data_IF_183539244010
#
_entry.id   IF_183539244010
#
_cell.length_a   1.000
_cell.length_b   1.000
_cell.length_c   1.000
_cell.angle_alpha   90.00
_cell.angle_beta   90.00
_cell.angle_gamma   90.00
#
_symmetry.space_group_name_H-M   'P 1'
#
loop_
_entity.id
_entity.type
_entity.pdbx_description
1 polymer ?
#
# COMPACT_ATOMS: atom_id res chain seq x y z
N UNK A 1 6.31 -4.55 27.04
CA UNK A 1 8.34 -3.91 26.92
C UNK A 1 8.41 -2.85 27.08
N UNK A 2 9.67 -2.39 27.68
CA UNK A 2 10.30 -1.18 28.10
C UNK A 2 10.62 -1.36 29.53
N UNK A 3 10.60 -1.92 30.14
CA UNK A 3 11.85 -2.97 31.30
C UNK A 3 10.67 -1.92 32.62
N UNK A 4 11.26 -2.26 33.81
CA UNK A 4 11.05 -1.37 35.37
C UNK A 4 12.00 -0.43 35.74
N UNK A 5 11.18 0.83 35.72
CA UNK A 5 12.35 1.59 36.74
C UNK A 5 11.37 2.29 38.11
N UNK A 6 11.91 2.76 39.12
CA UNK A 6 11.45 3.21 40.13
C UNK A 6 12.05 4.87 40.55
N UNK A 7 11.13 5.40 40.61
CA UNK A 7 11.02 6.86 40.66
C UNK A 7 10.60 7.35 42.25
N UNK A 8 11.42 7.83 42.76
CA UNK A 8 10.70 8.63 44.47
C UNK A 8 10.23 7.33 44.75
N UNK A 9 10.30 6.26 45.04
CA UNK A 9 9.88 5.16 45.50
C UNK A 9 9.25 4.21 44.85
N UNK A 10 8.23 5.02 44.08
CA UNK A 10 7.10 4.24 42.98
C UNK A 10 7.80 3.39 41.89
N UNK A 11 7.59 2.11 41.79
CA UNK A 11 7.96 1.54 40.32
C UNK A 11 7.36 1.25 39.72
N UNK A 12 7.15 1.72 38.46
CA UNK A 12 6.64 1.93 36.83
C UNK A 12 7.18 0.89 36.10
N UNK A 13 6.54 0.03 35.58
CA UNK A 13 6.44 -1.26 34.60
C UNK A 13 5.74 -0.32 32.84
N UNK A 14 7.32 -0.52 32.29
CA UNK A 14 6.69 -0.36 30.66
C UNK A 14 7.11 1.13 30.18
N UNK A 15 7.84 0.96 29.10
CA UNK A 15 8.52 2.46 28.31
C UNK A 15 6.92 3.56 28.29
N UNK A 16 5.96 3.46 28.42
CA UNK A 16 5.09 4.21 28.22
C UNK A 16 4.62 4.86 29.57
N UNK A 17 4.63 3.73 31.11
CA UNK A 17 4.26 4.73 32.30
C UNK A 17 5.13 5.44 32.79
N UNK A 18 6.99 4.23 32.52
CA UNK A 18 8.07 5.26 32.54
C UNK A 18 7.98 6.61 32.42
N UNK A 19 8.11 6.56 30.76
CA UNK A 19 7.82 8.20 30.36
C UNK A 19 6.99 9.04 30.62
N UNK A 20 5.39 8.46 31.31
CA UNK A 20 4.96 9.84 32.24
C UNK A 20 4.79 9.98 33.04
N UNK A 21 5.69 8.78 33.90
CA UNK A 21 6.52 9.37 35.28
C UNK A 21 7.17 10.00 35.76
N UNK A 22 8.57 10.14 34.16
CA UNK A 22 9.23 10.99 34.21
C UNK A 22 9.26 12.16 33.32
N UNK A 23 7.96 12.60 32.96
CA UNK A 23 7.15 14.20 32.13
C UNK A 23 7.01 14.70 33.69
N UNK A 24 6.42 13.97 34.73
CA UNK A 24 6.21 14.66 35.54
C UNK A 24 7.39 14.98 36.95
N UNK A 25 8.63 14.60 36.47
CA UNK A 25 9.45 14.31 37.78
C UNK A 25 10.23 16.01 37.21
N UNK A 26 10.47 16.49 37.77
CA UNK A 26 11.75 17.93 37.73
C UNK A 26 12.96 17.74 37.23
N UNK A 27 13.10 16.42 38.01
CA UNK A 27 14.96 16.19 38.67
C UNK A 27 15.39 15.18 37.81
N UNK A 28 14.61 14.88 36.73
CA UNK A 28 14.91 14.09 35.33
C UNK A 28 15.37 14.43 34.03
N UNK A 29 16.85 14.52 33.86
CA UNK A 29 17.49 15.52 32.84
C UNK A 29 17.45 15.10 31.52
N UNK A 30 17.56 13.60 31.91
CA UNK A 30 17.37 12.43 30.25
C UNK A 30 16.29 11.41 30.76
N UNK A 31 15.26 11.22 30.01
CA UNK A 31 14.18 10.33 30.06
C UNK A 31 15.23 8.58 29.50
N UNK A 32 14.25 7.76 30.17
CA UNK A 32 15.12 6.59 30.37
C UNK A 32 15.43 5.73 28.90
N UNK A 33 16.09 5.30 28.54
CA UNK A 33 16.37 4.28 27.98
C UNK A 33 15.32 3.35 27.06
N UNK A 34 14.39 2.89 27.75
CA UNK A 34 13.20 2.16 27.49
C UNK A 34 11.99 3.25 26.29
N UNK A 35 12.41 4.44 26.81
CA UNK A 35 11.69 5.58 25.61
C UNK A 35 11.54 5.11 23.90
N UNK A 36 12.78 4.32 23.53
CA UNK A 36 13.02 3.66 22.37
C UNK A 36 11.83 3.05 21.76
N UNK A 37 11.16 2.55 22.98
CA UNK A 37 9.87 1.55 22.42
C UNK A 37 8.74 2.44 22.37
N UNK A 38 8.65 3.76 22.41
CA UNK A 38 7.70 4.95 21.90
C UNK A 38 7.91 5.95 21.09
N UNK A 39 9.17 5.42 20.12
CA UNK A 39 9.69 6.38 19.37
C UNK A 39 9.69 5.90 17.70
N UNK A 40 9.34 4.86 17.26
CA UNK A 40 8.75 3.80 16.39
C UNK A 40 8.19 4.06 15.47
N UNK A 41 7.12 5.46 15.57
CA UNK A 41 6.55 6.13 14.67
C UNK A 41 7.13 7.25 13.61
N UNK A 42 8.14 7.25 14.08
CA UNK A 42 8.83 8.00 12.73
C UNK A 42 8.36 7.97 10.73
N UNK A 43 8.44 6.76 11.01
CA UNK A 43 8.01 6.67 9.31
C UNK A 43 7.06 6.74 9.28
N UNK A 44 5.93 6.67 9.89
CA UNK A 44 4.53 7.25 9.67
C UNK A 44 4.39 8.82 9.82
N UNK A 45 5.24 9.79 10.32
CA UNK A 45 5.50 10.99 10.45
C UNK A 45 5.98 11.21 8.72
N UNK A 46 7.26 11.23 8.84
CA UNK A 46 8.04 11.33 7.78
C UNK A 46 8.39 10.66 6.42
N UNK A 47 8.48 9.05 6.78
CA UNK A 47 9.15 8.11 5.54
C UNK A 47 8.07 8.66 4.52
N UNK A 48 6.23 7.82 5.08
CA UNK A 48 5.01 7.71 4.32
C UNK A 48 5.35 8.98 3.63
N UNK A 49 5.11 10.21 4.12
CA UNK A 49 5.29 11.41 3.40
C UNK A 49 6.51 11.34 2.37
N UNK A 50 7.92 11.14 1.79
CA UNK A 50 8.59 10.79 1.00
C UNK A 50 7.53 9.56 0.15
N UNK A 51 7.39 8.70 0.17
CA UNK A 51 7.02 7.42 -0.49
C UNK A 51 5.52 8.22 -0.88
N UNK A 52 4.99 8.77 -0.84
CA UNK A 52 3.75 9.33 -0.99
C UNK A 52 3.98 10.03 -2.37
N UNK A 53 5.02 11.03 -2.31
CA UNK A 53 5.67 12.30 -3.44
C UNK A 53 6.06 11.30 -3.95
N UNK A 54 6.90 9.78 -3.91
CA UNK A 54 7.08 9.31 -5.22
C UNK A 54 6.64 8.78 -5.91
N UNK A 55 5.08 8.32 -5.17
CA UNK A 55 4.24 7.87 -6.18
C UNK A 55 3.70 8.84 -6.74
N UNK A 56 3.26 10.27 -6.77
CA UNK A 56 2.91 11.07 -7.10
C UNK A 56 3.76 12.34 -8.21
N UNK A 57 5.42 11.84 -7.90
CA UNK A 57 6.00 12.26 -8.86
C UNK A 57 6.58 11.07 -9.87
N UNK A 58 6.06 10.20 -9.82
CA UNK A 58 6.32 8.73 -10.98
C UNK A 58 5.05 8.27 -11.39
N UNK A 59 3.76 8.98 -10.84
CA UNK A 59 2.46 8.86 -11.67
C UNK A 59 2.37 8.96 -13.10
N UNK A 60 1.47 8.62 -13.97
CA UNK A 60 1.56 9.36 -15.52
C UNK A 60 0.55 10.33 -15.15
N UNK A 61 1.17 11.45 -15.92
CA UNK A 61 0.65 12.91 -15.91
C UNK A 61 -1.21 13.17 -15.84
N UNK A 62 -1.88 12.62 -16.24
CA UNK A 62 -3.51 12.72 -16.52
C UNK A 62 -3.61 11.84 -15.57
N UNK A 63 -3.61 10.88 -14.41
CA UNK A 63 -3.80 10.12 -13.05
C UNK A 63 -3.28 11.22 -12.25
N UNK A 64 -2.19 12.05 -12.14
CA UNK A 64 -1.92 13.05 -10.89
C UNK A 64 -2.87 13.65 -10.04
N UNK A 65 -3.82 14.35 -10.62
CA UNK A 65 -4.77 14.92 -10.17
C UNK A 65 -5.84 14.27 -8.96
N UNK A 66 -6.37 12.88 -9.48
CA UNK A 66 -7.19 12.03 -8.87
C UNK A 66 -6.15 11.03 -7.85
N UNK A 67 -4.95 10.96 -8.06
CA UNK A 67 -3.73 10.46 -6.97
C UNK A 67 -3.16 11.22 -6.38
N UNK A 68 -3.76 12.59 -6.58
CA UNK A 68 -3.53 13.68 -5.64
C UNK A 68 -4.55 13.41 -4.46
N UNK A 69 -5.75 13.50 -4.94
CA UNK A 69 -7.41 13.21 -4.05
C UNK A 69 -6.91 12.65 -3.07
N UNK A 70 -6.25 11.16 -3.24
CA UNK A 70 -6.56 10.00 -3.12
C UNK A 70 -5.27 10.02 -1.46
N UNK A 71 -3.85 10.57 -2.40
CA UNK A 71 -2.68 11.08 -1.26
C UNK A 71 -3.01 11.65 -0.23
N UNK A 72 -3.52 12.93 -0.36
CA UNK A 72 -3.49 14.21 0.45
C UNK A 72 -4.22 13.48 2.04
N UNK A 73 -5.05 12.59 2.20
CA UNK A 73 -6.04 12.38 3.19
C UNK A 73 -5.34 10.96 3.77
N UNK A 74 -4.87 10.33 3.08
CA UNK A 74 -4.26 9.27 3.18
C UNK A 74 -2.62 9.90 4.24
N UNK A 75 -2.18 10.37 3.69
CA UNK A 75 -0.74 11.04 4.26
C UNK A 75 -1.12 11.89 5.71
N UNK A 76 -1.93 13.12 5.29
CA UNK A 76 -3.01 13.44 7.27
C UNK A 76 -3.16 12.59 7.68
N UNK A 77 -3.59 11.64 7.51
CA UNK A 77 -4.15 10.57 8.48
C UNK A 77 -3.18 9.48 9.25
N UNK A 78 -1.92 9.22 8.36
CA UNK A 78 -0.87 8.66 8.62
C UNK A 78 0.25 9.74 9.55
N UNK A 79 0.25 11.09 9.40
CA UNK A 79 0.81 12.22 9.52
C UNK A 79 0.38 12.52 11.17
N UNK A 80 -0.65 12.40 11.24
CA UNK A 80 -1.65 13.02 12.48
C UNK A 80 -1.30 12.55 13.50
N UNK A 81 -2.30 10.92 13.20
CA UNK A 81 -2.53 9.74 13.94
C UNK A 81 -1.74 8.59 13.74
N UNK A 82 -0.66 8.55 12.60
CA UNK A 82 0.24 7.49 12.56
C UNK A 82 -0.72 6.14 12.08
N UNK A 83 -1.86 5.86 11.32
CA UNK A 83 -2.55 5.24 10.77
C UNK A 83 -1.90 5.20 9.60
N UNK A 84 -1.27 4.25 9.45
CA UNK A 84 -0.28 4.01 7.76
C UNK A 84 -0.77 3.10 6.79
N UNK A 85 -1.82 2.29 7.15
CA UNK A 85 -2.20 1.27 6.16
C UNK A 85 -2.81 1.53 5.18
N UNK A 86 -3.40 2.61 5.01
CA UNK A 86 -3.96 3.29 3.37
C UNK A 86 -2.78 3.21 2.65
N UNK A 87 -1.58 4.30 3.06
CA UNK A 87 -0.48 4.04 2.10
C UNK A 87 0.27 2.43 2.05
N UNK A 88 0.41 1.92 2.81
CA UNK A 88 1.05 0.80 3.17
C UNK A 88 0.83 -0.52 2.25
N UNK A 89 -0.76 -0.51 2.51
CA UNK A 89 -1.32 -1.83 1.85
C UNK A 89 -1.31 -1.52 0.45
N UNK A 90 -1.31 -0.64 -0.31
CA UNK A 90 -1.04 0.13 -1.57
C UNK A 90 0.53 -0.63 -2.17
N UNK A 91 1.42 -0.25 -1.45
CA UNK A 91 2.67 -1.29 -2.00
C UNK A 91 2.84 -2.67 -1.36
N UNK A 92 1.87 -2.91 -0.64
CA UNK A 92 2.25 -4.00 -0.13
C UNK A 92 1.99 -5.11 -1.27
N UNK A 93 0.82 -5.16 -1.58
CA UNK A 93 0.06 -5.83 -2.45
C UNK A 93 0.68 -5.46 -3.95
N UNK A 94 0.94 -4.71 -4.20
CA UNK A 94 1.15 -4.48 -5.58
C UNK A 94 2.56 -4.68 -5.80
N UNK A 95 3.63 -4.22 -4.95
CA UNK A 95 5.11 -4.38 -5.64
C UNK A 95 5.52 -4.46 -4.04
N UNK A 96 5.37 -5.79 -3.95
CA UNK A 96 5.96 -6.60 -2.44
C UNK A 96 7.36 -6.35 -2.28
N UNK A 97 8.25 -6.43 -2.84
CA UNK A 97 9.42 -5.64 -3.29
C UNK A 97 9.65 -4.13 -2.03
N UNK A 98 9.13 -3.09 -2.86
CA UNK A 98 9.02 -2.11 -2.44
C UNK A 98 9.02 -2.43 -0.81
N UNK A 99 7.98 -3.26 -0.34
CA UNK A 99 7.39 -3.70 1.26
C UNK A 99 8.75 -3.68 1.74
N UNK A 100 9.42 -4.76 1.49
CA UNK A 100 10.76 -5.13 1.74
C UNK A 100 11.75 -3.99 2.25
N UNK A 101 11.68 -3.18 1.09
CA UNK A 101 12.69 -2.19 1.26
C UNK A 101 12.04 -1.05 2.27
N UNK A 102 11.11 -0.85 2.27
CA UNK A 102 10.31 -0.14 3.44
C UNK A 102 10.61 -0.14 4.63
N UNK A 103 10.67 -1.83 4.85
CA UNK A 103 10.74 -2.24 6.06
C UNK A 103 12.33 -2.32 6.60
N UNK A 104 13.09 -2.20 6.08
CA UNK A 104 14.30 -2.09 6.12
C UNK A 104 14.90 -0.75 6.04
N UNK A 105 14.09 0.11 5.49
CA UNK A 105 14.67 1.58 5.61
C UNK A 105 14.03 2.00 6.98
N UNK A 106 12.99 1.48 7.45
CA UNK A 106 12.01 2.19 9.00
C UNK A 106 13.03 1.55 9.77
N UNK A 107 13.36 0.11 9.76
CA UNK A 107 14.16 -0.34 11.13
C UNK A 107 15.67 -0.13 10.77
N UNK A 108 16.36 0.68 10.11
CA UNK A 108 17.82 1.11 9.85
C UNK A 108 17.43 2.90 10.20
N UNK A 109 16.36 3.90 10.31
CA UNK A 109 16.58 4.94 10.73
C UNK A 109 15.78 5.34 12.33
N UNK A 110 15.09 3.43 12.45
CA UNK A 110 15.03 3.53 14.07
C UNK A 110 16.36 2.92 14.61
N UNK A 111 17.09 2.46 14.41
CA UNK A 111 18.33 1.96 15.24
C UNK A 111 19.67 3.63 14.83
N UNK A 112 19.62 4.09 13.91
CA UNK A 112 19.89 5.59 13.95
C UNK A 112 19.53 6.84 14.94
N UNK A 113 17.76 6.75 14.83
CA UNK A 113 17.28 6.98 16.13
C UNK A 113 17.90 6.44 17.72
N UNK A 114 17.83 5.28 17.96
CA UNK A 114 17.98 4.76 19.19
C UNK A 114 19.63 5.53 19.55
N UNK A 115 20.54 5.22 18.94
CA UNK A 115 21.80 5.01 18.38
C UNK A 115 22.09 6.97 18.76
N UNK A 116 21.29 7.43 18.26
CA UNK A 116 21.87 9.15 18.42
C UNK A 116 21.25 9.46 19.86
N UNK A 117 21.04 8.59 20.88
CA UNK A 117 20.07 8.58 22.04
C UNK A 117 19.14 9.54 22.04
N UNK A 118 18.53 9.41 21.14
CA UNK A 118 16.79 9.90 21.42
C UNK A 118 16.36 9.72 21.65
N UNK A 119 14.98 10.24 22.88
CA UNK A 119 14.24 9.60 24.01
C UNK A 119 12.52 10.48 23.52
N UNK A 120 12.13 10.70 22.15
CA UNK A 120 11.01 11.01 21.76
C UNK A 120 10.23 10.25 22.29
N UNK A 121 8.90 10.68 21.96
CA UNK A 121 7.66 10.12 21.81
C UNK A 121 7.22 10.53 20.37
N UNK A 122 7.13 9.38 19.86
CA UNK A 122 6.66 9.14 18.63
C UNK A 122 5.71 8.67 17.89
N UNK A 123 5.30 7.60 18.53
CA UNK A 123 4.80 6.15 18.46
C UNK A 123 3.36 6.48 17.10
N UNK A 124 2.38 7.31 17.69
CA UNK A 124 1.20 7.65 17.11
C UNK A 124 0.98 8.75 16.24
N UNK A 125 2.46 9.02 15.37
CA UNK A 125 2.19 10.01 14.75
C UNK A 125 2.15 11.71 15.30
N UNK A 126 2.27 12.87 14.62
CA UNK A 126 2.64 14.14 15.07
C UNK A 126 2.22 14.77 16.09
N UNK A 127 0.58 14.14 16.52
CA UNK A 127 -0.17 15.01 18.21
C UNK A 127 0.26 14.50 18.68
N UNK A 128 0.95 13.20 18.95
CA UNK A 128 1.12 12.34 20.03
C UNK A 128 2.49 13.11 19.87
N UNK A 129 3.26 12.76 19.27
CA UNK A 129 4.33 13.67 19.01
C UNK A 129 4.42 14.92 19.69
N UNK A 130 3.81 16.23 19.43
CA UNK A 130 3.50 17.70 20.11
C UNK A 130 2.99 17.57 21.41
N UNK A 131 2.45 16.42 21.98
CA UNK A 131 1.93 16.54 23.23
C UNK A 131 2.74 16.17 24.21
N UNK A 132 3.64 15.38 24.04
CA UNK A 132 4.31 14.72 24.68
C UNK A 132 5.90 15.07 24.56
N UNK A 133 6.48 15.13 23.60
CA UNK A 133 7.80 15.45 23.17
C UNK A 133 8.22 16.90 23.75
N UNK A 134 7.53 17.89 22.95
CA UNK A 134 7.46 19.40 22.94
C UNK A 134 7.84 19.52 24.46
N UNK A 135 6.38 19.52 25.44
CA UNK A 135 6.44 19.49 26.80
C UNK A 135 7.56 19.39 27.84
N UNK A 136 7.69 17.44 27.33
CA UNK A 136 9.29 17.19 28.19
C UNK A 136 10.20 18.07 28.45
N UNK A 137 10.41 18.16 26.45
CA UNK A 137 11.74 19.62 26.60
C UNK A 137 13.07 18.92 25.81
N UNK A 138 13.75 19.88 25.11
CA UNK A 138 14.52 19.26 24.50
C UNK A 138 16.07 18.77 25.03
N UNK A 139 16.17 19.11 26.29
CA UNK A 139 17.28 18.16 26.99
C UNK A 139 16.67 17.37 27.57
N UNK A 140 15.38 16.58 27.74
CA UNK A 140 15.38 15.49 28.14
C UNK A 140 14.65 14.49 27.25
N UNK A 141 14.73 14.63 25.66
CA UNK A 141 14.20 14.09 25.04
C UNK A 141 14.72 13.84 24.06
N UNK A 142 15.61 15.21 23.26
CA UNK A 142 16.40 15.58 21.85
C UNK A 142 15.59 15.69 20.88
N UNK A 143 14.45 15.37 21.05
CA UNK A 143 13.05 15.83 19.67
C UNK A 143 13.23 16.54 18.33
N UNK A 144 14.50 17.35 18.91
CA UNK A 144 15.18 18.10 17.32
C UNK A 144 15.80 17.77 16.49
N UNK A 145 17.02 16.75 16.92
CA UNK A 145 17.14 15.31 16.58
C UNK A 145 16.31 14.23 16.04
N UNK A 146 15.36 13.80 16.49
CA UNK A 146 14.40 13.39 15.85
C UNK A 146 13.95 13.42 14.81
N UNK A 147 13.38 14.75 14.59
CA UNK A 147 12.96 16.02 13.70
C UNK A 147 14.04 16.09 12.70
N UNK A 148 15.23 16.45 12.73
CA UNK A 148 16.32 16.23 11.80
C UNK A 148 16.24 14.94 10.87
N UNK A 149 16.50 13.84 11.66
CA UNK A 149 16.57 12.46 11.12
C UNK A 149 15.33 12.06 10.65
N UNK A 150 14.56 12.01 11.07
CA UNK A 150 13.21 12.09 10.20
C UNK A 150 12.66 12.51 8.74
N UNK A 151 13.70 14.28 8.55
CA UNK A 151 13.85 14.55 7.21
C UNK A 151 14.61 14.15 6.43
N UNK A 152 15.44 13.71 7.04
CA UNK A 152 16.72 12.78 6.31
C UNK A 152 15.90 11.49 5.82
N UNK A 153 15.14 10.88 6.54
CA UNK A 153 14.08 9.71 6.52
C UNK A 153 13.27 10.12 5.35
N UNK A 154 12.44 10.81 5.36
CA UNK A 154 11.49 11.86 4.06
C UNK A 154 12.28 11.82 2.80
N UNK A 155 13.44 12.35 2.26
CA UNK A 155 14.17 12.83 1.58
C UNK A 155 14.80 11.33 0.87
N UNK A 156 14.93 10.38 1.89
CA UNK A 156 15.27 8.97 1.43
C UNK A 156 14.60 8.20 1.09
N UNK A 157 13.04 8.50 1.88
CA UNK A 157 12.13 7.54 1.06
C UNK A 157 11.79 8.05 -0.64
N UNK A 158 11.66 9.30 -0.44
CA UNK A 158 11.21 10.18 -1.76
C UNK A 158 12.44 9.28 -3.07
N UNK A 159 13.54 9.90 -2.70
CA UNK A 159 14.99 9.39 -3.71
C UNK A 159 14.47 7.64 -3.88
N UNK A 160 14.80 7.25 -2.93
CA UNK A 160 14.94 5.08 -3.13
C UNK A 160 13.54 4.99 -3.56
N UNK A 161 12.57 5.33 -3.64
CA UNK A 161 11.32 4.77 -4.00
C UNK A 161 11.25 5.20 -5.62
N UNK A 162 11.41 7.03 -5.86
CA UNK A 162 11.51 7.26 -6.94
C UNK A 162 12.59 6.51 -8.18
N UNK A 163 13.59 6.42 -7.50
CA UNK A 163 14.20 5.28 -8.16
C UNK A 163 14.27 3.56 -8.59
N UNK A 164 13.41 2.95 -7.50
CA UNK A 164 12.90 1.94 -7.43
C UNK A 164 11.87 1.79 -8.61
N UNK A 165 11.02 2.62 -8.14
CA UNK A 165 9.69 2.65 -9.27
C UNK A 165 10.17 2.98 -10.95
N UNK A 166 11.09 3.73 -10.73
CA UNK A 166 11.35 4.07 -12.36
C UNK A 166 12.35 2.71 -12.59
N UNK A 167 13.13 2.69 -12.10
CA UNK A 167 14.45 1.43 -12.79
C UNK A 167 13.50 -0.05 -12.94
N UNK A 168 12.64 -0.01 -11.95
CA UNK A 168 11.65 -1.57 -12.02
C UNK A 168 10.37 -1.60 -12.56
N UNK A 169 10.40 -0.37 -13.20
CA UNK A 169 8.61 -0.27 -13.92
C UNK A 169 7.52 -0.46 -13.14
N UNK A 170 8.19 -0.01 -11.47
CA UNK A 170 6.62 -0.83 -10.47
C UNK A 170 5.47 -0.09 -10.91
N UNK A 171 3.96 -0.69 -11.01
CA UNK A 171 2.87 -0.46 -11.27
C UNK A 171 2.06 0.32 -9.94
N UNK A 172 3.18 1.01 -9.14
CA UNK A 172 2.37 1.97 -8.43
C UNK A 172 1.71 2.70 -8.28
N UNK A 173 0.27 3.13 -7.50
CA UNK A 173 -1.16 4.42 -7.67
C UNK A 173 -0.45 5.19 -8.77
N UNK A 174 -1.43 5.47 -9.80
CA UNK A 174 -1.00 6.61 -10.76
C UNK A 174 -0.24 5.62 -12.01
N UNK A 175 0.15 5.20 -11.56
CA UNK A 175 1.24 4.10 -12.53
C UNK A 175 0.47 2.96 -13.41
N UNK A 176 -0.77 2.73 -12.68
CA UNK A 176 -1.24 1.49 -13.41
C UNK A 176 -2.00 1.82 -14.91
N UNK A 177 -2.71 0.68 -15.56
CA UNK A 177 -3.78 1.29 -16.77
C UNK A 177 -4.89 1.72 -16.25
N UNK A 178 -5.66 0.32 -14.92
CA UNK A 178 -7.24 0.77 -14.50
C UNK A 178 -7.03 2.09 -13.51
N UNK A 179 -8.34 2.17 -13.29
CA UNK A 179 -8.57 3.44 -12.37
C UNK A 179 -7.36 3.50 -11.10
N UNK A 180 -7.20 4.99 -10.86
CA UNK A 180 -6.51 5.10 -9.87
C UNK A 180 -7.06 4.94 -7.83
N UNK A 181 -6.56 4.30 -7.47
CA UNK A 181 -6.96 3.84 -6.44
C UNK A 181 -5.76 3.52 -5.19
N UNK A 182 -6.05 3.72 -3.65
CA UNK A 182 -5.53 3.40 -2.58
C UNK A 182 -5.80 1.85 -2.63
N UNK A 183 -4.91 0.57 -2.01
CA UNK A 183 -5.12 -0.29 -1.94
C UNK A 183 -5.30 -0.86 -0.83
N UNK A 184 -6.97 -1.50 -0.12
CA UNK A 184 -7.12 -2.04 1.15
C UNK A 184 -6.70 -3.71 1.31
N UNK A 185 -6.79 -4.00 1.89
CA UNK A 185 -6.85 -5.81 2.57
C UNK A 185 -8.09 -5.81 2.11
N UNK A 186 -8.94 -5.55 1.59
CA UNK A 186 -10.88 -6.05 1.09
C UNK A 186 -10.21 -6.16 -0.27
N UNK A 187 -9.60 -5.45 -0.88
CA UNK A 187 -9.18 -5.25 -2.81
C UNK A 187 -8.36 -6.55 -2.59
N UNK A 188 -7.43 -6.69 -1.60
CA UNK A 188 -6.52 -7.93 -1.97
C UNK A 188 -7.45 -9.35 -2.04
N UNK A 189 -8.40 -9.09 -0.79
CA UNK A 189 -9.21 -10.78 -0.73
C UNK A 189 -10.07 -10.65 -1.52
N UNK A 190 -10.27 -10.19 -2.11
CA UNK A 190 -11.42 -9.85 -3.09
C UNK A 190 -10.76 -10.33 -4.64
N UNK A 191 -9.51 -9.95 -5.00
CA UNK A 191 -8.30 -9.87 -5.99
C UNK A 191 -8.09 -11.83 -6.16
N UNK A 192 -7.93 -11.83 -4.61
CA UNK A 192 -7.09 -13.20 -5.04
C UNK A 192 -8.69 -14.63 -4.31
N UNK A 193 -9.57 -14.04 -3.98
CA UNK A 193 -10.64 -14.71 -4.13
C UNK A 193 -10.96 -15.17 -5.36
N UNK A 194 -11.16 -14.33 -6.12
CA UNK A 194 -12.20 -13.94 -7.68
C UNK A 194 -11.24 -14.90 -8.50
N UNK A 195 -9.43 -14.82 -7.90
CA UNK A 195 -8.54 -15.95 -8.71
C UNK A 195 -9.06 -17.29 -8.47
N UNK A 196 -9.27 -17.43 -7.41
CA UNK A 196 -9.34 -18.84 -6.88
C UNK A 196 -10.12 -19.57 -7.63
N UNK A 197 -11.15 -18.77 -7.68
CA UNK A 197 -12.43 -19.13 -8.15
C UNK A 197 -12.48 -19.22 -9.50
N UNK A 198 -11.93 -18.54 -10.51
CA UNK A 198 -11.65 -19.25 -12.03
C UNK A 198 -10.67 -20.20 -11.79
N UNK A 199 -9.48 -20.81 -10.96
CA UNK A 199 -8.88 -22.08 -11.27
C UNK A 199 -9.94 -23.21 -10.64
N UNK A 200 -11.07 -22.92 -9.81
CA UNK A 200 -11.93 -24.26 -9.12
C UNK A 200 -12.54 -24.38 -10.32
N UNK A 201 -13.39 -23.27 -11.00
CA UNK A 201 -14.55 -23.30 -11.81
C UNK A 201 -13.54 -24.26 -13.17
N UNK A 202 -12.33 -23.86 -13.76
CA UNK A 202 -11.54 -24.30 -14.76
C UNK A 202 -11.91 -26.26 -14.36
N UNK A 203 -11.22 -26.38 -12.72
CA UNK A 203 -10.24 -27.84 -12.38
C UNK A 203 -11.59 -28.72 -12.46
N UNK A 204 -12.75 -27.81 -11.95
CA UNK A 204 -14.13 -28.75 -11.54
C UNK A 204 -14.89 -29.15 -13.00
N UNK A 205 -14.28 -28.72 -14.26
CA UNK A 205 -15.06 -29.03 -15.44
C UNK A 205 -16.50 -28.08 -15.78
N UNK A 206 -16.61 -26.69 -14.70
CA UNK A 206 -17.72 -25.75 -15.18
C UNK A 206 -16.62 -24.67 -15.75
N UNK A 207 -15.96 -24.90 -16.68
CA UNK A 207 -15.57 -24.16 -18.05
C UNK A 207 -16.35 -23.33 -18.36
N UNK A 208 -17.71 -24.48 -19.09
CA UNK A 208 -18.79 -23.82 -19.72
C UNK A 208 -19.69 -22.78 -18.87
N UNK A 209 -19.71 -22.47 -18.00
CA UNK A 209 -20.74 -21.39 -16.84
C UNK A 209 -19.54 -20.04 -16.72
N UNK A 210 -18.59 -20.45 -16.74
CA UNK A 210 -17.50 -19.37 -16.88
C UNK A 210 -17.52 -18.80 -18.16
N UNK A 211 -16.87 -19.69 -18.93
CA UNK A 211 -17.15 -18.99 -20.73
C UNK A 211 -18.59 -18.25 -20.91
N UNK A 212 -19.70 -19.06 -20.36
CA UNK A 212 -21.00 -17.91 -20.97
C UNK A 212 -20.96 -16.56 -20.32
N UNK A 213 -20.56 -16.64 -19.23
CA UNK A 213 -20.71 -15.36 -18.08
C UNK A 213 -19.31 -14.57 -19.20
N UNK A 214 -18.38 -14.50 -19.58
CA UNK A 214 -18.06 -14.20 -20.25
C UNK A 214 -17.82 -13.49 -21.44
N UNK A 215 -18.64 -14.11 -22.51
CA UNK A 215 -19.05 -14.20 -23.95
C UNK A 215 -20.51 -13.19 -24.00
N UNK A 216 -21.37 -13.40 -22.21
CA UNK A 216 -22.36 -12.65 -22.17
C UNK A 216 -21.96 -11.19 -21.96
N UNK A 217 -20.82 -11.29 -20.94
CA UNK A 217 -20.55 -9.95 -20.86
C UNK A 217 -19.60 -8.89 -21.61
N UNK A 218 -19.25 -9.65 -22.82
CA UNK A 218 -18.71 -9.20 -24.26
C UNK A 218 -19.72 -8.91 -24.83
N UNK A 219 -21.40 -8.86 -24.82
CA UNK A 219 -22.38 -8.43 -25.48
C UNK A 219 -22.85 -9.71 -26.43
N UNK A 220 -22.11 -11.07 -25.92
CA UNK A 220 -23.06 -11.95 -26.72
C UNK A 220 -21.94 -12.03 -27.76
N UNK A 221 -22.35 -13.93 -28.32
CA UNK A 221 -21.23 -14.49 -29.04
C UNK A 221 -21.46 -13.64 -30.43
N UNK A 222 -22.35 -12.63 -31.20
CA UNK A 222 -22.41 -11.56 -32.54
C UNK A 222 -21.56 -10.80 -31.92
N UNK A 223 -21.29 -10.24 -30.93
CA UNK A 223 -19.78 -8.71 -30.63
C UNK A 223 -18.66 -9.72 -30.82
N UNK A 224 -18.59 -10.80 -31.10
CA UNK A 224 -17.06 -11.09 -30.93
C UNK A 224 -16.63 -12.03 -32.24
N UNK A 225 -15.60 -10.53 -32.83
CA UNK A 225 -14.87 -11.44 -33.87
C UNK A 225 -13.86 -12.27 -33.62
N UNK A 226 -12.49 -11.83 -33.14
CA UNK A 226 -11.66 -12.83 -32.59
C UNK A 226 -11.32 -12.74 -31.24
N UNK A 227 -10.76 -14.15 -31.00
CA UNK A 227 -10.01 -14.19 -29.26
C UNK A 227 -9.07 -14.58 -29.26
N UNK A 228 -8.18 -13.82 -28.93
CA UNK A 228 -6.52 -14.64 -28.40
C UNK A 228 -6.07 -14.48 -27.31
N UNK A 229 -4.54 -14.74 -26.71
CA UNK A 229 -4.62 -14.60 -25.23
C UNK A 229 -3.15 -14.24 -25.04
N UNK A 230 -2.24 -13.39 -24.37
CA UNK A 230 -0.97 -13.46 -24.28
C UNK A 230 -0.68 -14.27 -22.79
N UNK A 231 0.75 -14.13 -22.37
CA UNK A 231 1.18 -14.49 -20.76
C UNK A 231 0.13 -14.27 -20.02
N UNK A 232 -0.45 -13.41 -19.69
CA UNK A 232 -1.98 -12.56 -18.65
C UNK A 232 -2.99 -12.39 -19.21
N UNK A 233 -3.43 -12.02 -20.13
CA UNK A 233 -4.56 -11.69 -20.86
C UNK A 233 -5.26 -12.00 -22.13
N UNK A 234 -6.90 -12.18 -21.85
CA UNK A 234 -7.61 -12.43 -23.30
C UNK A 234 -7.44 -11.47 -23.73
N UNK A 235 -7.50 -11.61 -25.04
CA UNK A 235 -7.37 -10.16 -25.90
C UNK A 235 -8.77 -10.56 -26.85
N UNK A 236 -9.84 -9.63 -27.56
CA UNK A 236 -11.07 -9.83 -27.82
C UNK A 236 -10.76 -8.73 -28.66
N UNK A 237 -11.22 -8.85 -29.94
CA UNK A 237 -11.92 -7.67 -31.02
C UNK A 237 -13.33 -8.07 -30.80
N UNK A 238 -13.38 -6.58 -30.72
CA UNK A 238 -15.67 -6.96 -30.83
C UNK A 238 -15.79 -6.10 -31.64
N UNK A 239 -16.83 -6.25 -31.94
CA UNK A 239 -17.91 -5.52 -33.60
C UNK A 239 -18.31 -3.96 -32.54
N UNK A 240 -18.71 -3.72 -31.18
CA UNK A 240 -19.13 -2.60 -30.34
C UNK A 240 -19.11 -3.07 -29.17
N UNK A 241 -17.66 -1.68 -28.67
CA UNK A 241 -17.04 -1.91 -27.48
C UNK A 241 -18.08 -1.61 -26.26
N UNK A 242 -19.31 -0.73 -27.01
CA UNK A 242 -20.37 -0.13 -26.21
C UNK A 242 -21.42 -0.92 -25.48
N UNK A 243 -21.29 -2.13 -25.93
CA UNK A 243 -21.91 -2.91 -25.08
C UNK A 243 -21.30 -3.90 -24.46
N UNK A 244 -19.89 -3.85 -24.11
CA UNK A 244 -19.20 -4.47 -23.26
C UNK A 244 -19.29 -4.01 -22.09
N UNK A 245 -19.90 -5.23 -21.19
CA UNK A 245 -19.97 -5.17 -19.10
C UNK A 245 -18.80 -5.45 -18.57
N UNK A 246 -18.14 -4.30 -18.58
CA UNK A 246 -16.94 -4.22 -17.52
C UNK A 246 -16.79 -4.91 -16.26
N UNK A 247 -18.18 -4.72 -15.82
CA UNK A 247 -18.50 -4.76 -13.96
C UNK A 247 -18.57 -6.52 -14.31
N UNK A 248 -19.46 -6.85 -14.94
CA UNK A 248 -19.78 -8.48 -15.51
C UNK A 248 -18.35 -8.97 -15.92
N UNK A 249 -17.71 -8.90 -16.82
CA UNK A 249 -16.14 -9.28 -16.80
C UNK A 249 -15.54 -9.13 -15.54
N UNK A 250 -15.75 -8.35 -14.61
CA UNK A 250 -14.63 -8.26 -13.65
C UNK A 250 -14.89 -9.38 -12.52
N UNK A 251 -16.14 -9.32 -12.52
CA UNK A 251 -17.22 -10.30 -12.34
C UNK A 251 -16.77 -12.30 -12.60
N UNK A 252 -16.15 -12.44 -13.40
CA UNK A 252 -15.82 -13.54 -13.48
C UNK A 252 -14.43 -14.04 -13.45
N UNK A 253 -13.85 -13.03 -12.51
CA UNK A 253 -12.88 -13.37 -11.59
C UNK A 253 -11.19 -12.34 -12.41
N UNK A 254 -11.98 -11.76 -13.50
CA UNK A 254 -10.87 -11.30 -13.94
C UNK A 254 -10.04 -10.09 -13.29
N UNK A 255 -8.94 -9.55 -12.94
CA UNK A 255 -8.46 -8.82 -12.24
C UNK A 255 -8.13 -7.24 -12.88
N UNK A 256 -8.61 -6.93 -13.69
CA UNK A 256 -8.57 -6.06 -15.07
C UNK A 256 -8.76 -6.11 -15.94
N UNK A 257 -9.46 -5.25 -16.62
CA UNK A 257 -10.57 -4.84 -17.98
C UNK A 257 -10.13 -3.46 -18.55
N UNK A 258 -9.56 -3.76 -20.10
CA UNK A 258 -8.36 -2.66 -20.37
C UNK A 258 -9.54 -2.73 -22.00
N UNK A 259 -9.94 -1.42 -22.42
CA UNK A 259 -10.81 -0.85 -23.84
C UNK A 259 -9.94 -0.36 -24.26
N UNK A 260 -9.66 -0.28 -25.82
CA UNK A 260 -9.27 0.23 -26.33
C UNK A 260 -9.78 0.52 -28.02
N UNK A 261 -10.71 1.00 -28.02
CA UNK A 261 -11.71 0.87 -29.00
C UNK A 261 -12.34 -0.17 -29.31
N UNK A 262 -12.31 -1.03 -30.31
CA UNK A 262 -13.18 -2.57 -30.70
C UNK A 262 -12.26 -3.20 -30.19
N UNK A 263 -10.89 -3.37 -28.94
CA UNK A 263 -9.81 -4.18 -28.62
C UNK A 263 -10.20 -4.12 -27.01
N UNK A 264 -10.51 -5.50 -26.64
CA UNK A 264 -10.73 -5.54 -25.47
C UNK A 264 -9.44 -6.56 -24.90
N UNK A 265 -9.28 -6.19 -23.31
CA UNK A 265 -8.21 -7.05 -22.72
C UNK A 265 -8.52 -7.04 -21.20
N UNK A 266 -8.59 -8.63 -21.36
CA UNK A 266 -9.37 -9.07 -19.57
C UNK A 266 -8.10 -9.87 -19.23
N UNK A 267 -7.39 -9.51 -17.93
CA UNK A 267 -6.49 -9.54 -17.52
C UNK A 267 -6.77 -10.92 -16.38
N UNK A 268 -6.67 -12.02 -16.62
CA UNK A 268 -7.06 -12.98 -15.72
C UNK A 268 -5.51 -13.86 -15.24
N UNK A 269 -4.65 -13.22 -15.51
CA UNK A 269 -3.38 -13.60 -14.86
C UNK A 269 -2.72 -15.56 -15.65
N UNK A 270 -1.93 -15.64 -14.75
CA UNK A 270 -1.39 -17.33 -15.29
C UNK A 270 -2.40 -17.92 -15.87
N UNK A 271 -3.55 -17.96 -15.92
CA UNK A 271 -4.69 -19.03 -15.68
C UNK A 271 -5.33 -18.19 -17.44
N UNK A 272 -4.85 -17.60 -17.77
CA UNK A 272 -5.84 -16.87 -19.22
C UNK A 272 -5.58 -18.20 -20.21
N UNK A 273 -4.83 -19.18 -20.15
CA UNK A 273 -4.97 -20.29 -21.12
C UNK A 273 -5.82 -21.11 -21.40
N UNK A 274 -6.86 -21.24 -19.62
CA UNK A 274 -7.87 -22.16 -19.41
C UNK A 274 -8.70 -21.62 -19.48
N UNK A 275 -9.07 -19.91 -19.55
CA UNK A 275 -10.10 -19.22 -19.40
C UNK A 275 -10.46 -19.01 -21.38
N UNK A 276 -9.15 -19.11 -22.22
CA UNK A 276 -9.18 -19.24 -24.00
C UNK A 276 -10.09 -20.34 -24.09
N UNK A 277 -9.52 -21.85 -23.64
CA UNK A 277 -10.09 -22.75 -24.13
C UNK A 277 -11.19 -23.05 -23.89
N UNK A 278 -11.75 -22.29 -22.72
CA UNK A 278 -13.22 -22.31 -22.07
C UNK A 278 -14.13 -21.64 -22.87
N UNK A 279 -13.96 -20.69 -23.37
CA UNK A 279 -14.35 -19.34 -24.11
C UNK A 279 -14.54 -20.30 -25.84
N UNK A 280 -13.43 -20.50 -26.57
CA UNK A 280 -13.43 -21.49 -27.50
C UNK A 280 -13.94 -22.51 -27.91
N UNK A 281 -14.12 -23.69 -26.38
CA UNK A 281 -15.31 -24.52 -26.61
C UNK A 281 -16.59 -24.10 -26.57
N UNK A 282 -17.09 -22.78 -25.80
CA UNK A 282 -17.92 -22.36 -25.73
C UNK A 282 -18.68 -21.74 -27.21
N UNK A 283 -17.63 -21.18 -27.92
CA UNK A 283 -18.32 -20.30 -29.30
C UNK A 283 -18.38 -21.64 -30.19
N UNK A 284 -17.52 -22.46 -30.00
CA UNK A 284 -17.60 -23.88 -31.36
C UNK A 284 -19.06 -24.43 -31.45
N UNK A 285 -19.59 -24.36 -30.12
CA UNK A 285 -21.13 -25.07 -29.82
C UNK A 285 -22.19 -24.25 -29.87
#
# INVERSE_FOLDING_TARGET
MGGELTINGQTYLGAYNIFLAQITDPSVKLFDPSAKFLQYGMVKVFGLVGAALAFYRTAKPEKKNTLKALLIPAVATSFLVGITEPIEFTFLFVAPFLWVVHSALDGIFEVITVLSGVRAFGAGGLIEFLTFSLPAGIGRTRWPLFVGIGLVQLATYYVVFTFLIKKFNLKTPGREDDEVKLFTKKDYKEKTTSQKSVETAIAAGKDTDLAAAIVEALGGRGNIETVDNCFSRLRIKVTDAGIVDELGLKGTGASGVIKNGENIQVVYGTKVNGVRNAVDKYLAG
#
